data_IF_430586592211
#
_entry.id   IF_430586592211
#
_cell.length_a   1.000
_cell.length_b   1.000
_cell.length_c   1.000
_cell.angle_alpha   90.00
_cell.angle_beta   90.00
_cell.angle_gamma   90.00
#
_symmetry.space_group_name_H-M   'P 1'
#
loop_
_entity.id
_entity.type
_entity.pdbx_description
1 polymer ?
#
# COMPACT_ATOMS: atom_id res chain seq x y z
N UNK A 1 -27.92 -17.66 -28.41
CA UNK A 1 -26.60 -18.30 -28.88
C UNK A 1 -25.81 -17.32 -27.73
N UNK A 2 -24.99 -18.71 -27.05
CA UNK A 2 -24.42 -18.29 -25.88
C UNK A 2 -22.71 -18.27 -26.56
N UNK A 3 -22.20 -16.88 -25.80
CA UNK A 3 -20.86 -16.49 -25.84
C UNK A 3 -19.74 -16.72 -24.89
N UNK A 4 -19.61 -17.90 -25.13
CA UNK A 4 -19.03 -18.30 -23.59
C UNK A 4 -17.51 -17.02 -23.71
N UNK A 5 -17.27 -16.76 -22.09
CA UNK A 5 -16.01 -15.86 -22.40
C UNK A 5 -15.06 -17.11 -21.34
N UNK A 6 -14.33 -17.78 -22.13
CA UNK A 6 -12.85 -18.33 -21.52
C UNK A 6 -12.26 -17.25 -21.44
N UNK A 7 -11.80 -17.03 -20.16
CA UNK A 7 -11.57 -16.29 -19.19
C UNK A 7 -10.54 -17.14 -18.07
N UNK A 8 -9.41 -18.45 -19.49
CA UNK A 8 -8.57 -19.06 -19.03
C UNK A 8 -7.46 -18.64 -19.55
N UNK A 9 -6.44 -17.62 -18.66
CA UNK A 9 -4.89 -16.97 -19.21
C UNK A 9 -4.74 -15.87 -18.55
N UNK A 10 -4.52 -15.95 -16.49
CA UNK A 10 -4.36 -15.46 -15.68
C UNK A 10 -2.77 -15.88 -15.57
N UNK A 11 -1.72 -15.75 -15.72
CA UNK A 11 -0.64 -15.26 -15.32
C UNK A 11 -0.81 -15.05 -14.01
N UNK A 12 -0.29 -15.46 -12.86
CA UNK A 12 0.06 -15.07 -11.60
C UNK A 12 0.63 -13.99 -11.11
N UNK A 13 0.41 -13.12 -11.95
CA UNK A 13 1.17 -11.31 -11.14
C UNK A 13 0.65 -11.56 -9.26
N UNK A 14 1.72 -12.52 -8.84
CA UNK A 14 1.12 -12.17 -6.98
C UNK A 14 1.51 -10.57 -6.51
N UNK A 15 0.36 -10.20 -6.71
CA UNK A 15 0.45 -8.95 -6.16
C UNK A 15 1.34 -9.13 -4.42
N UNK A 16 2.54 -8.85 -4.54
CA UNK A 16 3.74 -8.85 -2.75
C UNK A 16 2.59 -8.56 -1.76
N UNK A 17 1.25 -9.49 -1.82
CA UNK A 17 1.20 -9.77 -0.07
C UNK A 17 2.24 -9.74 0.46
N UNK A 18 2.12 -8.61 1.45
CA UNK A 18 2.95 -8.96 2.65
C UNK A 18 2.50 -10.29 3.15
N UNK A 19 2.96 -11.38 2.70
CA UNK A 19 3.75 -12.82 2.84
C UNK A 19 4.11 -12.18 4.17
N UNK A 20 3.60 -12.72 5.60
CA UNK A 20 4.42 -12.89 6.38
C UNK A 20 5.68 -13.82 6.26
N UNK A 21 7.02 -13.71 6.16
CA UNK A 21 8.33 -14.02 6.17
C UNK A 21 8.29 -15.00 7.15
N UNK A 22 8.66 -16.13 6.82
CA UNK A 22 8.93 -17.22 7.62
C UNK A 22 10.22 -17.76 7.47
N UNK A 23 11.07 -18.33 8.99
CA UNK A 23 12.47 -18.30 8.83
C UNK A 23 13.39 -19.34 8.12
N UNK A 24 12.57 -20.48 6.94
CA UNK A 24 12.78 -20.77 5.76
C UNK A 24 12.75 -20.25 4.38
N UNK A 25 12.27 -18.60 4.58
CA UNK A 25 12.52 -18.22 3.46
C UNK A 25 13.60 -17.14 4.10
N UNK A 26 13.85 -16.69 5.02
CA UNK A 26 14.86 -16.25 5.81
C UNK A 26 16.41 -17.01 4.91
N UNK A 27 16.11 -17.59 5.64
CA UNK A 27 17.27 -18.56 5.08
C UNK A 27 17.57 -18.81 3.87
N UNK A 28 16.35 -18.95 2.88
CA UNK A 28 16.46 -18.93 1.62
C UNK A 28 16.82 -17.87 1.03
N UNK A 29 16.98 -16.81 1.25
CA UNK A 29 17.37 -15.29 0.90
C UNK A 29 18.52 -15.03 1.14
N UNK A 30 19.04 -15.37 2.72
CA UNK A 30 20.76 -15.84 2.79
C UNK A 30 21.20 -16.34 1.88
N UNK A 31 20.95 -18.22 1.98
CA UNK A 31 21.77 -18.82 0.87
C UNK A 31 21.57 -18.63 -0.86
N UNK A 32 20.32 -17.91 -1.41
CA UNK A 32 20.37 -17.90 -2.80
C UNK A 32 20.05 -16.45 -3.38
N UNK A 33 20.09 -15.50 -2.73
CA UNK A 33 20.06 -14.65 -2.61
C UNK A 33 18.64 -13.30 -2.50
N UNK A 34 18.82 -12.20 -2.29
CA UNK A 34 18.31 -11.39 -1.64
C UNK A 34 17.28 -10.72 -2.46
N UNK A 35 15.70 -10.42 -2.27
CA UNK A 35 14.63 -9.80 -3.00
C UNK A 35 15.50 -8.60 -3.53
N UNK A 36 15.05 -8.12 -4.73
CA UNK A 36 15.65 -6.66 -4.91
C UNK A 36 14.73 -5.56 -4.33
N UNK A 37 16.24 -4.80 -3.89
CA UNK A 37 15.79 -3.65 -3.37
C UNK A 37 14.77 -2.37 -4.55
N UNK A 38 13.87 -2.01 -3.33
CA UNK A 38 13.26 -0.32 -4.02
C UNK A 38 14.03 0.59 -4.94
N UNK A 39 15.30 0.62 -4.73
CA UNK A 39 16.51 1.71 -4.69
C UNK A 39 17.87 1.28 -4.61
N UNK A 40 19.19 1.30 -5.12
CA UNK A 40 20.38 1.51 -4.37
C UNK A 40 21.00 2.61 -4.20
N UNK A 41 21.51 2.70 -3.25
CA UNK A 41 22.28 3.73 -2.70
C UNK A 41 23.56 3.27 -2.37
N UNK A 42 24.48 3.84 -3.19
CA UNK A 42 26.24 3.97 -3.07
C UNK A 42 26.77 5.00 -2.73
N UNK A 43 27.67 5.02 -1.61
CA UNK A 43 27.90 6.22 -1.28
C UNK A 43 29.75 5.78 -0.79
N UNK A 44 30.60 6.50 -0.99
CA UNK A 44 32.23 6.80 -0.67
C UNK A 44 32.03 6.44 1.31
N UNK A 45 33.00 5.55 1.72
CA UNK A 45 33.50 5.61 2.91
C UNK A 45 33.74 7.40 3.26
N UNK A 46 34.30 8.10 2.93
CA UNK A 46 34.15 9.16 3.67
C UNK A 46 32.66 10.26 3.55
N UNK A 47 32.24 9.63 2.48
CA UNK A 47 30.34 10.53 2.64
C UNK A 47 30.01 9.56 3.90
N UNK A 48 30.06 8.80 4.21
CA UNK A 48 29.19 8.10 5.58
C UNK A 48 30.21 8.33 6.71
N UNK A 49 31.60 8.60 6.57
CA UNK A 49 31.76 9.27 8.26
C UNK A 49 31.13 10.58 7.90
N UNK A 50 31.16 11.48 6.77
CA UNK A 50 30.78 12.94 7.20
C UNK A 50 29.32 12.76 7.46
N UNK A 51 28.69 12.25 7.14
CA UNK A 51 26.98 11.93 7.16
C UNK A 51 26.17 11.44 8.49
N UNK A 52 27.60 10.43 8.86
CA UNK A 52 26.82 8.98 9.91
C UNK A 52 27.43 10.21 11.30
N UNK A 53 27.08 10.03 12.74
CA UNK A 53 28.18 9.89 14.32
C UNK A 53 28.87 8.87 14.67
N UNK A 54 29.98 8.80 14.88
CA UNK A 54 30.98 8.15 15.07
C UNK A 54 30.34 6.44 15.34
N UNK A 55 29.21 6.24 16.33
CA UNK A 55 28.43 5.29 16.89
C UNK A 55 28.20 4.71 15.92
N UNK A 56 27.16 5.76 14.78
CA UNK A 56 26.03 5.06 13.66
C UNK A 56 26.99 4.83 13.00
N UNK A 57 28.17 5.27 12.40
CA UNK A 57 29.27 4.80 11.58
C UNK A 57 29.50 3.33 11.79
N UNK A 58 30.10 3.33 13.31
CA UNK A 58 30.84 2.09 13.63
C UNK A 58 29.80 0.73 13.66
N UNK A 59 28.26 1.22 14.01
CA UNK A 59 27.77 0.14 14.08
C UNK A 59 27.20 -0.34 12.51
N UNK A 60 26.81 0.53 11.70
CA UNK A 60 26.63 0.14 10.61
C UNK A 60 27.02 -0.10 8.92
N UNK A 61 28.21 0.55 9.25
CA UNK A 61 29.62 0.85 8.61
C UNK A 61 30.88 -0.47 8.65
N UNK A 62 30.61 -0.76 10.15
CA UNK A 62 31.85 -1.57 10.65
C UNK A 62 31.15 -2.81 11.00
N UNK A 63 29.80 -2.99 11.08
CA UNK A 63 29.44 -4.38 11.59
C UNK A 63 29.65 -4.49 13.20
N UNK A 64 29.37 -3.19 13.76
CA UNK A 64 29.39 -2.92 15.17
C UNK A 64 28.41 -3.68 16.02
N UNK A 65 28.00 -3.72 17.54
CA UNK A 65 26.66 -3.83 18.33
C UNK A 65 27.07 -2.92 19.32
N UNK A 66 25.91 -2.41 19.89
CA UNK A 66 25.45 -1.81 20.35
C UNK A 66 25.43 -2.38 21.96
N UNK A 67 25.30 -1.56 23.27
CA UNK A 67 25.66 -2.17 24.41
C UNK A 67 23.94 -2.48 24.89
N UNK A 68 23.01 -3.83 25.60
CA UNK A 68 21.93 -4.21 25.52
C UNK A 68 21.46 -3.17 26.86
N UNK A 69 20.07 -2.85 26.21
CA UNK A 69 19.50 -1.55 26.89
C UNK A 69 20.25 -0.44 27.14
N UNK A 70 21.38 0.23 26.35
CA UNK A 70 21.41 1.63 25.56
C UNK A 70 21.16 2.02 24.98
N UNK A 71 19.83 1.79 23.80
CA UNK A 71 19.64 2.48 22.70
C UNK A 71 18.49 2.87 22.85
N UNK A 72 17.89 4.30 22.30
CA UNK A 72 16.71 4.96 22.45
C UNK A 72 15.58 4.35 22.58
N UNK A 73 15.95 3.32 21.36
CA UNK A 73 14.44 2.76 20.82
C UNK A 73 13.81 1.65 21.55
N UNK A 74 14.65 1.36 22.38
CA UNK A 74 14.24 -0.57 23.00
C UNK A 74 13.27 -0.62 24.02
N UNK A 75 12.99 0.18 24.53
CA UNK A 75 11.39 0.41 25.94
C UNK A 75 10.53 1.80 25.12
N UNK A 76 11.13 2.44 23.27
CA UNK A 76 9.89 2.90 22.84
C UNK A 76 8.54 2.20 22.37
N UNK A 77 7.51 2.06 23.05
CA UNK A 77 6.33 1.87 22.23
C UNK A 77 5.55 1.96 21.22
N UNK A 78 5.44 3.76 21.33
CA UNK A 78 4.73 4.63 20.37
C UNK A 78 4.43 4.08 18.87
N UNK A 79 3.35 4.89 17.85
CA UNK A 79 3.25 4.56 16.70
C UNK A 79 4.59 4.85 15.97
N UNK A 80 5.66 4.57 15.36
CA UNK A 80 6.35 5.04 14.10
C UNK A 80 6.86 4.09 13.49
N UNK A 81 7.26 4.81 12.38
CA UNK A 81 7.98 4.18 11.17
C UNK A 81 9.49 4.28 11.67
N UNK A 82 10.31 2.90 11.39
CA UNK A 82 11.75 3.28 11.68
C UNK A 82 12.48 2.68 10.33
N UNK A 83 13.52 3.71 9.77
CA UNK A 83 13.89 3.86 8.97
C UNK A 83 15.61 3.64 9.07
N UNK A 84 16.10 3.19 8.22
CA UNK A 84 17.76 3.37 8.33
C UNK A 84 18.20 4.45 8.33
N UNK A 85 18.99 4.56 9.40
CA UNK A 85 19.59 6.23 9.66
C UNK A 85 20.62 6.19 8.40
N UNK A 86 21.04 5.59 7.91
CA UNK A 86 21.59 5.71 6.77
C UNK A 86 21.47 6.24 5.44
N UNK A 87 20.58 5.88 5.54
CA UNK A 87 19.90 6.18 3.75
C UNK A 87 18.15 6.77 3.77
N UNK A 88 17.35 6.93 4.90
CA UNK A 88 16.09 6.82 5.51
C UNK A 88 15.13 5.87 4.54
N UNK A 89 15.68 4.99 4.09
CA UNK A 89 14.67 3.94 3.82
C UNK A 89 14.20 2.46 4.94
N UNK A 90 12.40 3.30 4.64
CA UNK A 90 11.52 2.38 5.89
C UNK A 90 12.01 1.22 5.86
N UNK A 91 12.39 0.60 7.22
CA UNK A 91 12.63 -1.05 7.68
C UNK A 91 11.21 -1.54 8.27
N UNK A 92 10.88 -0.82 9.91
CA UNK A 92 9.75 -1.10 10.22
C UNK A 92 9.15 -0.64 10.87
N UNK A 93 7.56 -1.28 11.53
CA UNK A 93 6.49 -0.38 11.98
C UNK A 93 6.55 -0.90 13.39
N UNK A 94 6.06 0.03 14.04
CA UNK A 94 6.33 -0.14 15.30
C UNK A 94 4.97 -1.09 15.72
N UNK A 95 3.79 -1.07 15.42
CA UNK A 95 2.67 -1.85 15.29
C UNK A 95 3.32 -3.79 15.08
N UNK A 96 4.52 -4.18 14.65
CA UNK A 96 5.25 -4.99 14.76
C UNK A 96 6.22 -5.28 15.64
N UNK A 97 6.26 -4.19 16.32
CA UNK A 97 7.75 -4.29 17.73
C UNK A 97 6.63 -4.75 18.95
N UNK A 98 7.46 -5.42 19.85
CA UNK A 98 7.48 -5.88 20.38
C UNK A 98 8.98 -6.10 21.84
N UNK A 99 8.31 -6.04 23.20
CA UNK A 99 9.32 -6.53 24.11
C UNK A 99 9.86 -8.42 24.32
N UNK A 100 11.07 -7.96 23.80
CA UNK A 100 11.86 -9.51 23.71
C UNK A 100 12.72 -9.50 25.00
N UNK A 101 12.92 -8.72 26.06
CA UNK A 101 13.91 -8.65 27.09
C UNK A 101 15.31 -8.71 26.66
N UNK A 102 15.87 -8.28 25.66
CA UNK A 102 16.95 -8.93 24.81
C UNK A 102 17.71 -7.48 25.27
N UNK A 103 17.33 -6.77 25.54
CA UNK A 103 18.18 -5.17 25.73
C UNK A 103 17.91 -4.63 24.06
N UNK A 104 17.24 -5.15 22.71
CA UNK A 104 17.57 -4.12 22.00
C UNK A 104 15.98 -3.76 21.02
N UNK A 105 15.68 -3.33 20.72
CA UNK A 105 14.45 -3.17 19.32
C UNK A 105 14.50 -4.33 18.80
N UNK A 106 13.22 -4.98 18.99
CA UNK A 106 12.90 -5.93 18.25
C UNK A 106 11.44 -6.35 17.63
N UNK A 107 11.34 -6.68 16.77
CA UNK A 107 10.10 -7.22 15.78
C UNK A 107 10.00 -7.81 14.97
N UNK A 108 8.62 -8.48 14.67
CA UNK A 108 7.99 -9.29 14.05
C UNK A 108 7.96 -9.68 12.31
N UNK A 109 8.32 -8.27 12.19
CA UNK A 109 8.65 -8.92 10.37
C UNK A 109 8.92 -7.04 9.96
N UNK A 110 9.72 -6.99 8.94
CA UNK A 110 10.22 -5.98 8.33
C UNK A 110 8.70 -5.14 7.58
N UNK A 111 8.74 -4.18 7.13
CA UNK A 111 7.93 -3.15 6.50
C UNK A 111 7.15 -3.94 5.15
N UNK A 112 8.36 -4.16 4.53
CA UNK A 112 8.29 -5.11 3.09
C UNK A 112 9.26 -6.00 2.97
N UNK A 113 8.75 -7.29 2.21
CA UNK A 113 10.06 -8.20 2.26
C UNK A 113 11.31 -7.97 1.45
N UNK A 114 11.58 -7.06 0.69
CA UNK A 114 12.40 -6.41 0.16
C UNK A 114 12.94 -5.20 1.09
N UNK A 115 13.16 -5.17 1.60
CA UNK A 115 13.78 -3.90 2.98
C UNK A 115 14.72 -4.22 3.20
N UNK A 116 15.10 -5.42 3.72
CA UNK A 116 15.98 -6.49 4.73
C UNK A 116 16.92 -7.00 3.27
N UNK A 117 18.05 -7.17 3.96
CA UNK A 117 19.22 -7.79 3.06
C UNK A 117 19.33 -8.97 4.41
N UNK A 118 19.66 -9.81 3.87
CA UNK A 118 19.69 -11.28 4.70
C UNK A 118 21.17 -11.80 4.32
N UNK A 119 22.17 -12.15 5.41
CA UNK A 119 23.22 -12.75 5.40
C UNK A 119 24.03 -13.70 5.99
N UNK A 120 24.26 -14.88 5.90
CA UNK A 120 24.34 -16.07 6.85
C UNK A 120 25.65 -15.37 7.51
N UNK A 121 25.72 -15.42 8.93
CA UNK A 121 26.83 -14.89 9.60
C UNK A 121 27.09 -15.97 10.72
N UNK A 122 28.30 -16.58 10.12
CA UNK A 122 28.92 -17.83 10.75
C UNK A 122 30.33 -17.65 12.14
N UNK A 123 29.74 -16.15 12.36
CA UNK A 123 31.05 -16.17 13.61
C UNK A 123 31.03 -16.08 14.41
N UNK A 124 31.36 -16.46 15.66
CA UNK A 124 31.43 -16.86 16.90
C UNK A 124 30.72 -18.47 17.45
N UNK A 125 31.29 -19.32 16.20
CA UNK A 125 30.70 -20.19 16.54
C UNK A 125 28.89 -20.85 16.54
N UNK A 126 28.27 -19.74 16.36
CA UNK A 126 26.76 -19.85 15.82
C UNK A 126 26.52 -19.44 14.77
N UNK A 127 25.52 -20.16 14.07
CA UNK A 127 24.77 -19.90 13.14
C UNK A 127 24.04 -18.93 13.35
N UNK A 128 23.26 -17.76 12.95
CA UNK A 128 22.92 -16.73 12.58
C UNK A 128 22.58 -16.04 11.21
N UNK A 129 21.69 -14.99 11.29
CA UNK A 129 21.58 -14.47 9.92
C UNK A 129 21.44 -12.58 10.10
N UNK A 130 22.38 -12.05 9.55
CA UNK A 130 22.89 -10.80 9.93
C UNK A 130 22.15 -10.12 9.02
N UNK A 131 21.22 -9.29 9.22
CA UNK A 131 20.25 -8.18 8.59
C UNK A 131 20.55 -7.00 8.40
N UNK A 132 20.69 -6.54 7.16
CA UNK A 132 21.42 -5.27 6.31
C UNK A 132 20.32 -4.66 5.87
N UNK A 133 20.53 -2.99 5.44
CA UNK A 133 18.95 -2.28 4.97
C UNK A 133 19.66 -2.74 3.48
N UNK A 134 18.39 -3.43 2.70
CA UNK A 134 18.75 -3.37 1.50
C UNK A 134 19.07 -2.42 0.53
N UNK A 135 18.77 -1.35 0.78
CA UNK A 135 19.05 -0.13 -0.10
C UNK A 135 20.29 0.30 -0.13
N UNK A 136 21.26 0.55 1.28
CA UNK A 136 22.39 1.05 0.97
C UNK A 136 23.46 -0.01 2.28
N UNK A 137 23.40 -1.26 2.19
CA UNK A 137 24.08 -2.23 3.25
C UNK A 137 24.86 -2.15 4.88
N UNK A 138 23.68 -1.04 5.11
CA UNK A 138 24.16 -0.67 6.68
C UNK A 138 23.63 -1.95 7.20
N UNK A 139 24.90 -2.38 8.19
CA UNK A 139 24.32 -3.55 9.07
C UNK A 139 23.11 -2.96 9.88
N UNK A 140 22.28 -3.22 10.47
CA UNK A 140 21.33 -3.26 11.56
C UNK A 140 21.18 -4.18 12.55
N UNK A 141 21.28 -5.83 12.37
CA UNK A 141 21.11 -6.40 13.74
C UNK A 141 21.35 -7.69 13.15
N UNK A 142 20.40 -8.73 13.45
CA UNK A 142 20.10 -10.52 13.46
C UNK A 142 18.81 -11.05 13.34
N UNK A 143 18.02 -11.53 12.75
CA UNK A 143 17.11 -12.25 12.71
C UNK A 143 17.55 -13.74 13.75
N UNK A 144 16.35 -14.23 14.09
CA UNK A 144 16.08 -15.46 14.69
C UNK A 144 14.76 -15.69 14.78
N UNK A 145 14.81 -17.34 15.27
CA UNK A 145 13.40 -18.06 14.85
C UNK A 145 12.83 -18.00 16.18
N UNK A 146 12.83 -17.22 17.26
CA UNK A 146 12.48 -17.20 18.55
C UNK A 146 11.44 -16.20 18.82
N UNK A 147 10.84 -15.65 17.71
CA UNK A 147 9.83 -14.32 18.04
C UNK A 147 8.31 -14.89 18.32
N UNK A 148 7.41 -14.09 18.33
CA UNK A 148 6.34 -14.52 18.91
C UNK A 148 5.89 -14.68 17.90
N UNK A 149 4.35 -15.80 17.69
CA UNK A 149 3.68 -15.91 16.89
C UNK A 149 2.76 -14.72 15.92
N UNK A 150 2.51 -14.52 14.66
CA UNK A 150 2.48 -16.09 14.05
C UNK A 150 3.69 -15.86 12.92
N UNK A 151 4.98 -14.97 12.99
CA UNK A 151 5.93 -15.19 12.47
C UNK A 151 6.82 -15.92 12.87
N UNK A 152 7.13 -16.06 14.23
CA UNK A 152 8.03 -17.00 15.05
C UNK A 152 8.87 -16.11 14.59
N UNK A 153 9.60 -15.37 13.87
CA UNK A 153 10.69 -14.19 13.95
C UNK A 153 10.90 -12.99 15.18
N UNK A 154 12.27 -13.01 15.06
CA UNK A 154 12.78 -11.88 15.93
C UNK A 154 13.67 -10.93 15.45
N UNK A 155 13.32 -10.16 14.77
CA UNK A 155 14.38 -8.94 14.15
C UNK A 155 15.01 -8.15 15.24
N UNK A 156 15.89 -8.74 16.04
CA UNK A 156 16.45 -7.82 17.19
C UNK A 156 17.81 -7.05 16.33
N UNK A 157 17.15 -5.59 16.76
CA UNK A 157 17.84 -4.41 15.78
C UNK A 157 18.97 -3.72 16.98
N UNK A 158 19.90 -3.03 16.38
CA UNK A 158 20.50 -1.99 16.83
C UNK A 158 19.65 -0.99 16.36
N UNK A 159 19.58 -0.16 18.00
CA UNK A 159 18.73 1.20 18.17
C UNK A 159 19.28 2.47 17.38
N UNK A 160 20.98 2.22 17.30
CA UNK A 160 21.36 3.52 16.55
C UNK A 160 21.43 3.24 15.03
N UNK A 161 21.43 2.03 14.69
CA UNK A 161 20.83 1.90 13.09
C UNK A 161 19.64 2.54 12.78
N UNK A 162 18.82 2.84 13.44
CA UNK A 162 17.49 3.04 13.04
C UNK A 162 17.15 4.63 13.33
N UNK A 163 16.18 5.56 12.58
CA UNK A 163 15.81 6.41 12.99
C UNK A 163 14.69 6.19 13.07
N UNK A 164 13.50 7.35 14.22
CA UNK A 164 12.33 7.32 13.87
C UNK A 164 12.18 8.16 12.25
N UNK A 165 11.67 7.76 11.85
CA UNK A 165 10.93 8.20 10.14
C UNK A 165 9.86 8.84 11.37
N UNK A 166 9.24 10.37 10.77
CA UNK A 166 7.57 11.45 11.32
C UNK A 166 6.68 10.02 10.36
N UNK A 167 6.42 9.21 11.91
CA UNK A 167 4.95 8.14 11.47
C UNK A 167 4.46 9.09 10.39
N UNK A 168 4.14 8.88 9.20
CA UNK A 168 2.92 9.27 8.48
C UNK A 168 1.93 9.48 9.56
N UNK A 169 1.31 10.21 9.84
CA UNK A 169 1.63 10.85 11.13
C UNK A 169 -0.25 10.05 11.76
N UNK A 170 0.21 9.06 12.16
CA UNK A 170 -1.11 8.17 13.45
C UNK A 170 -2.05 8.87 13.07
N UNK A 171 -3.31 8.79 12.01
CA UNK A 171 -4.26 9.84 11.78
C UNK A 171 -4.32 11.19 11.23
N UNK A 172 -3.18 11.09 10.46
CA UNK A 172 -3.50 11.85 9.40
C UNK A 172 -3.66 11.12 8.11
N UNK A 173 -4.84 11.34 7.72
CA UNK A 173 -6.10 10.84 6.78
C UNK A 173 -5.47 11.49 5.32
N UNK A 174 -5.05 10.73 4.33
CA UNK A 174 -5.20 11.44 2.69
C UNK A 174 -6.60 11.04 2.27
N UNK A 175 -6.75 12.05 1.37
CA UNK A 175 -7.92 11.72 0.65
C UNK A 175 -7.51 11.74 -0.79
N UNK A 176 -8.36 10.29 -1.48
CA UNK A 176 -8.29 9.89 -3.07
C UNK A 176 -9.76 10.63 -3.83
N UNK A 177 -9.63 11.15 -4.92
CA UNK A 177 -11.12 10.81 -5.63
C UNK A 177 -10.91 9.59 -7.07
N UNK A 178 -11.91 8.70 -6.97
CA UNK A 178 -12.21 8.03 -8.06
C UNK A 178 -13.50 7.75 -8.94
N UNK A 179 -13.47 8.04 -10.14
CA UNK A 179 -14.79 7.58 -11.33
C UNK A 179 -14.69 6.30 -11.76
N UNK A 180 -15.40 5.07 -12.22
CA UNK A 180 -15.49 4.03 -12.86
C UNK A 180 -16.31 2.99 -13.02
N UNK A 181 -17.54 4.36 -13.71
CA UNK A 181 -19.40 3.69 -13.56
C UNK A 181 -19.62 4.31 -12.68
N UNK A 182 -20.76 3.57 -12.08
CA UNK A 182 -21.77 3.22 -11.07
C UNK A 182 -20.83 4.37 -9.24
N UNK A 183 -21.29 5.28 -9.00
CA UNK A 183 -20.36 4.68 -7.60
C UNK A 183 -20.91 4.33 -6.72
N UNK A 184 -22.56 3.88 -6.53
CA UNK A 184 -22.79 2.78 -5.33
C UNK A 184 -21.89 1.96 -5.18
N UNK A 185 -21.59 0.71 -6.61
CA UNK A 185 -20.39 -0.29 -6.66
C UNK A 185 -19.02 0.11 -5.66
N UNK A 186 -18.46 1.50 -6.75
CA UNK A 186 -17.23 1.68 -6.22
C UNK A 186 -16.88 1.89 -4.79
N UNK A 187 -17.78 3.12 -4.12
CA UNK A 187 -18.72 3.25 -2.69
C UNK A 187 -18.28 1.82 -1.64
N UNK A 188 -19.27 0.80 -2.42
CA UNK A 188 -19.03 -0.44 -1.48
C UNK A 188 -18.08 -1.27 -1.62
N UNK A 189 -17.29 -1.27 -2.43
CA UNK A 189 -15.94 -1.84 -2.68
C UNK A 189 -14.85 -1.07 -2.00
N UNK A 190 -14.85 -0.16 -2.08
CA UNK A 190 -13.69 1.23 -0.85
C UNK A 190 -14.09 0.76 0.62
N UNK A 191 -15.21 1.10 1.16
CA UNK A 191 -15.58 1.12 2.29
C UNK A 191 -15.25 -0.20 2.99
N UNK A 192 -15.32 -1.57 2.47
CA UNK A 192 -14.98 -2.29 2.95
C UNK A 192 -13.03 -2.73 3.27
N UNK A 193 -12.48 -1.77 2.39
CA UNK A 193 -10.73 -2.38 2.96
C UNK A 193 -10.18 -1.63 4.01
N UNK A 194 -9.38 -2.34 5.06
CA UNK A 194 -8.35 -2.26 5.99
C UNK A 194 -7.84 -0.31 5.24
N UNK A 195 -8.33 0.18 6.10
CA UNK A 195 -7.07 1.90 6.38
C UNK A 195 -8.05 2.87 5.51
N UNK A 196 -9.23 2.40 5.11
CA UNK A 196 -10.19 3.43 4.57
C UNK A 196 -11.39 3.35 6.11
N UNK A 197 -11.42 4.93 6.16
CA UNK A 197 -12.00 5.76 7.22
C UNK A 197 -13.34 6.11 6.61
N UNK A 198 -13.19 6.73 5.62
CA UNK A 198 -14.76 6.99 5.10
C UNK A 198 -14.69 6.93 3.36
N UNK A 199 -15.78 6.48 2.71
CA UNK A 199 -16.17 6.80 1.26
C UNK A 199 -17.48 7.60 1.29
N UNK A 200 -17.33 8.44 0.34
CA UNK A 200 -18.70 9.36 0.20
C UNK A 200 -18.67 9.86 -1.56
N UNK A 201 -20.11 9.14 -1.81
CA UNK A 201 -19.87 9.42 -2.85
C UNK A 201 -20.78 10.84 -3.76
N UNK A 202 -20.21 11.13 -4.99
CA UNK A 202 -20.30 12.67 -5.03
C UNK A 202 -20.11 13.13 -6.52
N UNK A 203 -19.73 13.82 -7.17
CA UNK A 203 -19.82 14.68 -8.31
C UNK A 203 -18.64 15.25 -8.58
N UNK A 204 -17.54 15.09 -9.64
CA UNK A 204 -16.06 16.30 -9.55
C UNK A 204 -15.82 15.90 -11.21
N UNK A 205 -15.01 17.11 -11.29
CA UNK A 205 -14.42 17.33 -13.33
C UNK A 205 -15.42 18.00 -13.68
N UNK A 206 -16.79 18.60 -13.51
CA UNK A 206 -17.33 19.21 -14.57
C UNK A 206 -17.48 20.52 -14.35
N UNK A 207 -18.13 21.52 -14.75
CA UNK A 207 -18.41 22.73 -14.91
C UNK A 207 -19.54 23.27 -13.90
N UNK A 208 -20.84 22.35 -14.06
CA UNK A 208 -21.79 23.25 -13.08
C UNK A 208 -21.58 22.87 -11.59
N UNK A 209 -21.64 23.92 -11.03
CA UNK A 209 -21.57 24.41 -9.85
C UNK A 209 -22.78 23.49 -8.64
N UNK A 210 -22.78 22.92 -7.68
CA UNK A 210 -23.93 21.93 -6.80
C UNK A 210 -24.58 20.91 -7.91
N UNK A 211 -23.92 20.41 -8.67
CA UNK A 211 -25.34 19.80 -9.88
C UNK A 211 -25.72 19.11 -8.75
N UNK A 212 -27.07 18.26 -9.39
CA UNK A 212 -28.27 17.63 -8.79
C UNK A 212 -28.03 15.98 -9.66
N UNK A 213 -28.72 14.81 -9.13
CA UNK A 213 -28.26 13.72 -9.71
C UNK A 213 -29.05 13.79 -11.10
N UNK A 214 -29.85 13.99 -11.36
CA UNK A 214 -30.57 14.41 -12.40
C UNK A 214 -29.55 15.09 -13.97
N UNK A 215 -29.20 16.32 -13.21
CA UNK A 215 -28.69 17.25 -13.92
C UNK A 215 -27.13 16.27 -14.62
N UNK A 216 -26.43 15.27 -13.29
CA UNK A 216 -25.48 14.77 -14.42
C UNK A 216 -25.63 13.34 -14.85
N UNK A 217 -27.06 12.67 -14.74
CA UNK A 217 -27.46 11.65 -15.63
C UNK A 217 -27.49 12.30 -16.61
N UNK A 218 -27.98 13.86 -17.05
CA UNK A 218 -28.60 14.47 -18.47
C UNK A 218 -26.92 14.29 -19.20
N UNK A 219 -25.78 13.88 -18.73
CA UNK A 219 -24.44 14.35 -19.59
C UNK A 219 -23.97 15.87 -19.52
N UNK A 220 -24.73 16.67 -19.02
CA UNK A 220 -24.47 18.08 -19.77
C UNK A 220 -23.71 18.68 -18.76
N UNK A 221 -23.05 18.17 -17.44
CA UNK A 221 -22.77 18.98 -16.69
C UNK A 221 -21.19 18.41 -16.70
N UNK A 222 -20.78 17.43 -17.42
CA UNK A 222 -19.24 17.08 -17.36
C UNK A 222 -18.59 16.85 -16.23
N UNK A 223 -19.63 16.41 -15.32
CA UNK A 223 -19.25 15.21 -13.80
C UNK A 223 -18.91 14.11 -14.35
N UNK A 224 -18.25 13.03 -13.32
CA UNK A 224 -18.25 12.13 -12.75
C UNK A 224 -19.13 11.31 -11.87
N UNK A 225 -19.58 10.70 -11.92
CA UNK A 225 -19.65 9.93 -10.67
C UNK A 225 -18.75 9.84 -10.01
N UNK A 226 -18.14 9.94 -8.73
CA UNK A 226 -16.81 9.47 -8.23
C UNK A 226 -17.02 8.95 -6.32
N UNK A 227 -16.37 8.75 -6.12
CA UNK A 227 -16.03 8.30 -4.99
C UNK A 227 -14.71 9.38 -4.24
N UNK A 228 -14.71 9.85 -3.31
CA UNK A 228 -13.88 10.20 -2.09
C UNK A 228 -13.67 9.90 -1.06
N UNK A 229 -12.38 9.04 -0.98
CA UNK A 229 -11.79 8.21 0.13
C UNK A 229 -10.99 9.13 1.07
N UNK A 230 -11.23 8.90 2.27
CA UNK A 230 -10.38 9.04 3.52
C UNK A 230 -9.55 8.39 3.76
N UNK A 231 -8.89 8.13 3.69
CA UNK A 231 -7.98 6.95 4.05
C UNK A 231 -6.62 6.92 4.71
N UNK A 232 -5.85 6.04 5.81
CA UNK A 232 -4.85 5.50 6.21
C UNK A 232 -3.75 5.19 5.50
N UNK A 233 -3.05 6.30 5.04
CA UNK A 233 -2.00 5.71 4.26
C UNK A 233 -0.76 5.00 4.75
N UNK A 234 -0.94 4.67 6.11
CA UNK A 234 0.06 3.83 6.81
C UNK A 234 -0.57 2.31 6.65
N UNK A 235 -1.74 2.28 6.50
CA UNK A 235 -2.76 0.98 6.49
C UNK A 235 -2.62 0.82 4.80
N UNK A 236 -2.99 1.42 3.79
CA UNK A 236 -3.28 1.29 2.33
C UNK A 236 -2.73 2.50 2.03
N UNK A 237 -2.05 2.42 1.10
CA UNK A 237 -1.38 3.12 0.13
C UNK A 237 -1.97 3.88 -1.00
N UNK A 238 -1.33 4.81 -1.71
CA UNK A 238 -2.78 5.62 -3.06
C UNK A 238 -2.06 4.94 -3.71
N UNK A 239 -0.81 4.03 -4.09
CA UNK A 239 -0.43 3.29 -5.17
C UNK A 239 -1.71 1.81 -5.18
N UNK A 240 -2.57 1.38 -3.92
CA UNK A 240 -2.89 0.26 -3.88
C UNK A 240 -4.20 0.25 -3.49
N UNK A 241 -4.93 1.48 -3.32
CA UNK A 241 -6.15 2.46 -3.84
C UNK A 241 -6.14 2.43 -5.33
N UNK A 242 -5.48 2.99 -6.12
CA UNK A 242 -5.49 2.74 -7.58
C UNK A 242 -5.41 1.82 -8.21
N UNK A 243 -4.28 0.96 -7.79
CA UNK A 243 -4.49 -0.78 -8.30
C UNK A 243 -5.82 -1.30 -8.38
N UNK A 244 -6.34 -1.18 -6.90
CA UNK A 244 -7.71 -1.93 -6.54
C UNK A 244 -8.42 -0.86 -7.47
N UNK A 245 -8.79 0.23 -7.56
CA UNK A 245 -9.73 0.87 -8.75
C UNK A 245 -9.53 0.76 -10.01
N UNK A 246 -8.55 0.45 -10.77
CA UNK A 246 -8.52 0.05 -12.01
C UNK A 246 -8.62 -1.70 -12.22
N UNK A 247 -8.22 -2.49 -11.44
CA UNK A 247 -9.03 -3.76 -11.28
C UNK A 247 -10.01 -4.44 -10.94
N UNK A 248 -10.98 -3.28 -10.34
CA UNK A 248 -12.23 -3.41 -10.20
C UNK A 248 -13.13 -3.05 -11.11
N UNK A 249 -13.03 -2.45 -12.35
CA UNK A 249 -14.11 -2.46 -13.09
C UNK A 249 -12.85 -2.14 -14.49
N UNK A 250 -13.86 -2.25 -16.01
CA UNK A 250 -13.17 -1.97 -16.89
C UNK A 250 -13.00 -0.81 -17.05
N UNK A 251 -11.33 -0.33 -17.48
CA UNK A 251 -10.75 0.89 -17.34
C UNK A 251 -10.28 1.13 -19.07
N UNK A 252 -11.14 0.29 -20.20
CA UNK A 252 -10.67 0.13 -21.27
C UNK A 252 -12.05 0.24 -22.18
N UNK A 253 -13.05 1.09 -21.41
CA UNK A 253 -14.77 1.41 -22.51
C UNK A 253 -14.38 2.82 -21.64
N UNK A 254 -14.41 3.78 -23.02
CA UNK A 254 -14.89 5.26 -22.94
C UNK A 254 -15.99 5.79 -22.63
N UNK A 255 -16.23 6.15 -21.39
CA UNK A 255 -17.70 6.82 -21.34
C UNK A 255 -18.74 5.61 -20.96
N UNK A 256 -18.20 4.80 -20.49
CA UNK A 256 -18.89 3.65 -20.41
C UNK A 256 -18.81 2.39 -19.25
N UNK A 257 -19.29 1.36 -18.67
CA UNK A 257 -19.09 0.45 -17.63
C UNK A 257 -20.83 -0.39 -17.38
N UNK A 258 -19.97 -1.67 -18.30
CA UNK A 258 -20.91 -2.66 -18.36
C UNK A 258 -22.22 -2.27 -19.00
N UNK A 259 -23.63 -1.71 -18.30
CA UNK A 259 -24.82 -0.76 -19.11
C UNK A 259 -24.70 0.00 -18.85
N UNK A 260 -24.10 0.36 -17.89
CA UNK A 260 -23.79 2.20 -17.69
C UNK A 260 -23.27 2.81 -18.93
N UNK A 261 -23.87 4.14 -19.25
CA UNK A 261 -23.54 4.41 -20.32
C UNK A 261 -23.46 5.88 -20.64
N UNK A 262 -22.58 6.55 -20.48
CA UNK A 262 -22.39 7.92 -20.26
C UNK A 262 -21.27 8.99 -20.03
N UNK A 263 -20.93 10.13 -20.41
CA UNK A 263 -19.68 10.71 -19.47
C UNK A 263 -19.63 10.56 -18.08
N UNK A 264 -20.47 10.74 -17.27
CA UNK A 264 -20.99 10.71 -16.20
C UNK A 264 -20.00 9.24 -15.84
N UNK A 265 -20.05 7.94 -16.28
CA UNK A 265 -19.60 6.71 -16.10
C UNK A 265 -18.27 6.34 -16.54
N UNK A 266 -17.45 7.48 -16.50
CA UNK A 266 -16.22 7.22 -17.34
C UNK A 266 -15.04 7.34 -16.01
N UNK A 267 -14.28 5.82 -16.58
CA UNK A 267 -12.77 5.40 -15.61
C UNK A 267 -12.32 6.98 -15.43
N UNK A 268 -12.00 7.46 -14.63
CA UNK A 268 -11.30 9.12 -13.93
C UNK A 268 -10.84 8.95 -12.75
N UNK A 269 -9.30 9.16 -12.55
CA UNK A 269 -8.45 9.43 -11.21
C UNK A 269 -8.34 11.07 -11.24
N UNK A 270 -9.08 11.82 -10.12
CA UNK A 270 -8.49 13.13 -9.94
C UNK A 270 -7.58 12.68 -8.57
N UNK A 271 -6.48 13.29 -9.11
CA UNK A 271 -5.08 13.79 -8.05
C UNK A 271 -5.18 14.55 -7.28
N UNK A 272 -4.62 14.64 -6.08
CA UNK A 272 -5.18 16.10 -5.10
C UNK A 272 -3.41 16.78 -4.74
N UNK A 273 -2.89 15.61 -5.53
CA UNK A 273 -1.02 16.67 -5.51
C UNK A 273 0.18 15.46 -6.34
N UNK A 274 1.19 16.17 -6.76
CA UNK A 274 1.84 16.03 -7.79
C UNK A 274 2.17 13.97 -7.67
N UNK A 275 2.55 13.75 -5.93
CA UNK A 275 2.73 12.78 -5.61
C UNK A 275 2.13 11.62 -6.21
N UNK A 276 0.67 12.07 -5.87
CA UNK A 276 -0.36 11.15 -6.66
C UNK A 276 -0.67 10.87 -7.88
N UNK A 277 -0.53 12.07 -8.80
CA UNK A 277 -0.46 12.13 -10.22
C UNK A 277 0.71 11.28 -10.85
N UNK A 278 1.84 11.50 -10.08
CA UNK A 278 3.12 10.60 -10.71
C UNK A 278 2.59 8.97 -10.07
N UNK A 279 1.86 8.48 -8.61
CA UNK A 279 1.94 7.40 -8.51
C UNK A 279 0.70 6.36 -9.39
N UNK A 280 -0.17 7.55 -9.50
CA UNK A 280 -1.28 6.95 -10.89
C UNK A 280 -0.69 6.73 -11.94
N UNK A 281 -0.04 7.39 -12.37
CA UNK A 281 0.16 7.46 -13.85
C UNK A 281 1.44 5.84 -13.88
N UNK A 282 1.95 5.75 -13.15
CA UNK A 282 3.09 4.68 -12.87
C UNK A 282 2.05 3.30 -12.68
N UNK A 283 0.79 3.05 -12.34
CA UNK A 283 -0.03 1.97 -11.41
C UNK A 283 -0.35 1.76 -13.17
N UNK A 284 -0.82 2.81 -14.00
CA UNK A 284 -1.96 2.66 -15.09
C UNK A 284 -0.36 1.94 -16.37
N UNK A 285 0.52 2.84 -16.28
CA UNK A 285 1.32 1.86 -16.75
C UNK A 285 1.89 0.57 -16.71
N UNK A 286 2.29 0.21 -15.30
CA UNK A 286 2.30 -1.25 -14.81
C UNK A 286 1.64 -2.08 -14.70
N UNK A 287 -0.36 -1.39 -15.38
CA UNK A 287 -1.18 -2.50 -15.49
C UNK A 287 -1.69 -2.48 -16.85
N UNK A 288 -0.94 -2.26 -17.63
CA UNK A 288 -1.40 -2.21 -19.27
C UNK A 288 -1.25 -3.41 -19.90
N UNK A 289 -0.59 -4.19 -19.19
CA UNK A 289 -0.54 -5.90 -19.74
C UNK A 289 -1.54 -6.83 -19.12
N UNK A 290 -2.53 -6.36 -18.20
CA UNK A 290 -3.62 -7.25 -17.77
C UNK A 290 -4.73 -6.64 -18.43
N UNK A 291 -4.61 -6.36 -19.25
CA UNK A 291 -6.17 -5.63 -20.33
C UNK A 291 -5.65 -5.67 -21.91
N UNK A 292 -6.26 -6.08 -22.62
CA UNK A 292 -6.66 -6.52 -24.08
C UNK A 292 -6.53 -5.37 -24.97
N UNK A 293 -7.26 -4.33 -24.47
CA UNK A 293 -7.25 -2.51 -24.55
C UNK A 293 -6.72 -1.90 -24.27
N UNK A 294 -6.05 -0.81 -24.76
CA UNK A 294 -5.90 -0.05 -24.09
C UNK A 294 -6.05 0.73 -23.13
N UNK A 295 -6.11 0.90 -21.39
CA UNK A 295 -6.60 1.72 -20.67
C UNK A 295 -6.98 3.28 -21.09
N UNK A 296 -8.06 3.85 -21.10
CA UNK A 296 -8.44 5.05 -21.58
C UNK A 296 -9.08 6.01 -19.93
N UNK A 297 -8.40 5.55 -18.90
CA UNK A 297 -8.70 6.05 -17.34
C UNK A 297 -7.82 7.45 -17.49
N UNK A 298 -8.87 8.42 -17.44
CA UNK A 298 -8.91 9.82 -17.46
C UNK A 298 -7.89 10.23 -15.94
N UNK A 299 -6.45 10.65 -16.15
CA UNK A 299 -5.58 11.70 -14.84
C UNK A 299 -5.82 13.00 -14.74
N UNK A 300 -6.60 13.64 -14.03
CA UNK A 300 -6.73 14.61 -14.38
C UNK A 300 -6.56 15.80 -12.47
N UNK A 301 -6.21 17.03 -12.58
CA UNK A 301 -6.51 17.19 -11.18
C UNK A 301 -7.24 17.47 -10.68
N UNK A 302 -7.68 17.07 -9.36
CA UNK A 302 -9.19 17.50 -8.83
C UNK A 302 -9.20 18.85 -8.32
N UNK A 303 -10.37 19.66 -8.12
CA UNK A 303 -11.16 20.72 -8.39
C UNK A 303 -11.85 21.30 -7.47
N UNK A 304 -13.01 20.39 -7.70
CA UNK A 304 -14.05 20.19 -6.35
C UNK A 304 -14.85 19.18 -6.75
N UNK A 305 -15.65 18.74 -5.46
CA UNK A 305 -16.05 17.44 -4.96
C UNK A 305 -17.53 18.25 -4.77
N UNK A 306 -18.33 17.74 -5.13
CA UNK A 306 -19.87 17.70 -5.12
C UNK A 306 -20.63 16.93 -4.10
N UNK A 307 -21.43 16.53 -3.19
CA UNK A 307 -21.53 15.30 -2.64
C UNK A 307 -22.66 14.80 -3.04
N UNK A 308 -23.30 13.60 -3.27
CA UNK A 308 -24.39 13.31 -3.96
C UNK A 308 -25.55 13.28 -2.57
N UNK A 309 -27.10 13.10 -3.14
CA UNK A 309 -27.80 13.38 -2.35
C UNK A 309 -27.95 11.93 -1.36
N UNK A 310 -28.34 12.53 0.09
CA UNK A 310 -28.44 11.61 0.93
C UNK A 310 -28.82 9.74 0.76
N UNK A 311 -29.78 9.69 -0.09
CA UNK A 311 -30.45 8.88 -0.84
C UNK A 311 -29.33 7.77 -1.70
N UNK A 312 -28.04 8.35 -1.94
CA UNK A 312 -27.01 7.87 -2.57
C UNK A 312 -25.76 7.29 -1.53
N UNK A 313 -25.82 7.85 -0.56
CA UNK A 313 -25.01 8.11 0.94
C UNK A 313 -24.99 5.86 0.81
N UNK A 314 -24.34 5.13 1.61
CA UNK A 314 -24.08 4.00 1.77
C UNK A 314 -25.32 2.94 1.18
N UNK A 315 -25.45 3.11 -0.64
CA UNK A 315 -26.79 2.65 -1.01
C UNK A 315 -26.67 1.12 -1.23
N UNK A 316 -25.45 0.56 -1.55
CA UNK A 316 -26.07 -0.48 -1.19
C UNK A 316 -25.73 -1.63 0.58
N UNK A 317 -25.01 -0.87 1.37
CA UNK A 317 -25.66 -1.26 2.55
C UNK A 317 -27.03 -1.32 2.87
N UNK A 318 -27.48 0.39 2.73
CA UNK A 318 -29.48 0.11 2.78
C UNK A 318 -30.06 0.03 1.76
N UNK A 319 -29.78 -0.66 1.28
CA UNK A 319 -30.82 -1.03 0.35
C UNK A 319 -30.62 -2.34 -0.71
N UNK A 320 -30.38 -3.54 0.65
CA UNK A 320 -29.24 -4.60 0.03
C UNK A 320 -30.59 -5.56 -0.47
N UNK A 321 -31.98 -5.15 -1.27
CA UNK A 321 -32.80 -6.27 -1.43
C UNK A 321 -33.34 -5.46 -2.94
N UNK A 322 -32.45 -4.20 -3.24
CA UNK A 322 -32.90 -3.71 -4.50
C UNK A 322 -32.32 -4.44 -6.02
N UNK A 323 -33.31 -4.80 -6.70
CA UNK A 323 -33.07 -5.57 -8.48
C UNK A 323 -31.37 -5.03 -8.53
N UNK A 324 -30.52 -3.74 -8.43
CA UNK A 324 -29.71 -3.19 -8.99
C UNK A 324 -28.49 -3.83 -8.35
N UNK A 325 -28.65 -4.15 -6.91
CA UNK A 325 -27.84 -4.39 -5.79
C UNK A 325 -27.89 -5.74 -6.00
N UNK A 326 -28.47 -6.28 -5.90
CA UNK A 326 -28.32 -7.95 -5.99
C UNK A 326 -27.49 -8.49 -7.32
N UNK A 327 -28.45 -8.26 -8.46
CA UNK A 327 -28.04 -8.15 -10.12
C UNK A 327 -26.59 -7.84 -10.29
N UNK A 328 -25.64 -6.52 -9.98
CA UNK A 328 -24.49 -5.66 -10.40
C UNK A 328 -23.84 -5.69 -9.27
N UNK A 329 -24.43 -5.36 -8.13
CA UNK A 329 -22.89 -4.70 -7.21
C UNK A 329 -22.67 -6.06 -6.12
N UNK A 330 -23.62 -6.94 -5.98
CA UNK A 330 -23.30 -7.83 -5.30
C UNK A 330 -22.09 -8.81 -5.75
N UNK A 331 -22.10 -9.16 -7.31
CA UNK A 331 -21.40 -10.02 -7.46
C UNK A 331 -20.19 -9.36 -7.71
N UNK A 332 -20.45 -8.00 -8.15
CA UNK A 332 -19.06 -7.19 -8.02
C UNK A 332 -18.09 -7.15 -6.80
N UNK A 333 -18.91 -7.03 -5.51
CA UNK A 333 -18.30 -7.09 -4.19
C UNK A 333 -17.82 -8.71 -3.68
N UNK A 334 -18.42 -9.53 -4.35
CA UNK A 334 -18.28 -10.62 -4.02
C UNK A 334 -16.53 -11.38 -4.72
N UNK A 335 -16.77 -10.77 -6.18
CA UNK A 335 -15.51 -11.20 -7.49
C UNK A 335 -14.56 -10.39 -6.35
N UNK A 336 -14.30 -9.19 -5.73
CA UNK A 336 -13.78 -8.16 -5.27
C UNK A 336 -12.77 -8.58 -3.70
N UNK A 337 -14.04 -9.63 -3.02
CA UNK A 337 -13.51 -9.82 -1.79
C UNK A 337 -12.66 -11.40 -1.87
N UNK A 338 -13.11 -12.31 -2.83
CA UNK A 338 -12.58 -12.92 -3.37
C UNK A 338 -10.76 -12.93 -3.56
N UNK A 339 -10.72 -11.92 -4.44
CA UNK A 339 -9.38 -11.44 -5.00
C UNK A 339 -8.57 -10.87 -3.93
N UNK A 340 -9.48 -10.22 -3.11
CA UNK A 340 -8.51 -9.13 -2.23
C UNK A 340 -8.58 -9.43 -0.79
N UNK A 341 -9.37 -10.70 -0.47
CA UNK A 341 -9.15 -10.39 1.03
C UNK A 341 -8.71 -10.39 1.96
N UNK A 342 -7.46 -10.56 2.10
CA UNK A 342 -6.32 -10.10 3.02
C UNK A 342 -6.40 -8.78 3.24
N UNK A 343 -7.41 -8.09 2.31
CA UNK A 343 -7.08 -6.39 2.62
C UNK A 343 -8.47 -5.80 3.33
N UNK A 344 -9.47 -6.58 3.17
CA UNK A 344 -10.67 -6.40 4.14
C UNK A 344 -10.67 -6.26 5.69
N UNK A 345 -11.57 -5.24 6.29
CA UNK A 345 -12.28 -4.88 7.47
C UNK A 345 -12.28 -7.16 8.11
#
# INVERSE_FOLDING_TARGET
VQAGNDFSLLSVFTLNFITMLTWKEILQFARHGNPTPDQTIVKSDADWKTQLTPDQYRITRQHGTERPFSGEYCGVFELALYACVCCGTLLFDAREKFESGTGWPSFTQPIKANAIKYIEDLSHGMQRVETRCNSCDAHLGHVFPDGPQPSGLRYCMNSVALQKAEALQAGKTETATFGGGCFWCTEALFESLKGVHSVVSGYSGGQVQNPTYKQVCSGITGHAEVVQITYDPAIISYKDLVTLHILSHDPTTLNRQGADEGTQYRSVIFFHNDAQKITARKVLEELKSEFKQPIVTEVSAFTEFYKAEAYHQDYFKNNPGQPYCQVVIHPKVKKFKEKFGGRLK
#
